data_IF_302056814851
#
_entry.id   IF_302056814851
#
_cell.length_a   1.000
_cell.length_b   1.000
_cell.length_c   1.000
_cell.angle_alpha   90.00
_cell.angle_beta   90.00
_cell.angle_gamma   90.00
#
_symmetry.space_group_name_H-M   'P 1'
#
loop_
_entity.id
_entity.type
_entity.pdbx_description
1 polymer ?
#
# COMPACT_ATOMS: atom_id res chain seq x y z
N UNK A 1 -4.33 25.75 -14.94
CA UNK A 1 -3.09 25.67 -15.63
C UNK A 1 -3.16 23.79 -15.45
N UNK A 2 -3.23 23.36 -16.41
CA UNK A 2 -2.81 21.92 -16.96
C UNK A 2 -1.84 22.23 -17.20
N UNK A 3 -0.50 21.59 -15.67
CA UNK A 3 1.00 20.67 -15.76
C UNK A 3 0.38 20.38 -17.04
N UNK A 4 1.75 20.17 -17.77
CA UNK A 4 2.07 19.17 -18.77
C UNK A 4 1.94 17.42 -17.94
N UNK A 5 2.24 15.96 -18.55
CA UNK A 5 2.32 15.20 -18.18
C UNK A 5 3.67 14.47 -17.37
N UNK A 6 4.58 15.57 -17.81
CA UNK A 6 5.77 15.16 -16.85
C UNK A 6 6.25 16.67 -15.95
N UNK A 7 6.22 16.83 -14.41
CA UNK A 7 5.97 17.84 -13.49
C UNK A 7 7.02 17.63 -12.54
N UNK A 8 8.76 18.35 -12.82
CA UNK A 8 9.37 18.12 -12.24
C UNK A 8 8.99 18.47 -10.60
N UNK A 9 8.98 17.91 -9.16
CA UNK A 9 8.72 18.04 -7.87
C UNK A 9 9.28 18.21 -6.88
N UNK A 10 11.02 17.76 -7.23
CA UNK A 10 11.59 17.68 -6.34
C UNK A 10 13.21 18.19 -7.30
N UNK A 11 14.33 18.62 -6.81
CA UNK A 11 16.15 18.62 -7.52
C UNK A 11 16.20 17.75 -8.52
N UNK A 12 15.97 16.49 -8.23
CA UNK A 12 16.35 15.07 -9.02
C UNK A 12 15.05 13.97 -9.00
N UNK A 13 13.56 14.71 -8.95
CA UNK A 13 12.28 13.84 -8.68
C UNK A 13 11.34 14.64 -10.31
N UNK A 14 11.08 14.14 -10.65
CA UNK A 14 9.77 14.21 -11.44
C UNK A 14 8.95 12.99 -11.73
N UNK A 15 7.57 13.76 -11.24
CA UNK A 15 6.42 12.86 -11.16
C UNK A 15 5.98 13.17 -12.82
N UNK A 16 5.34 11.97 -12.95
CA UNK A 16 4.88 11.13 -14.27
C UNK A 16 3.77 11.26 -14.09
N UNK A 17 2.45 11.83 -14.85
CA UNK A 17 1.42 11.17 -15.08
C UNK A 17 1.25 11.36 -16.93
N UNK A 18 1.30 9.97 -17.42
CA UNK A 18 1.33 9.73 -18.40
C UNK A 18 0.82 8.56 -18.84
N UNK A 19 -0.23 8.04 -20.05
CA UNK A 19 -0.19 6.41 -19.93
C UNK A 19 0.72 5.53 -19.82
N UNK A 20 1.85 5.93 -21.02
CA UNK A 20 3.24 5.09 -20.36
C UNK A 20 3.64 4.89 -19.38
N UNK A 21 3.53 5.51 -18.24
CA UNK A 21 3.87 5.72 -17.12
C UNK A 21 4.13 4.40 -16.26
N UNK A 22 3.30 3.33 -16.97
CA UNK A 22 3.38 1.71 -16.31
C UNK A 22 4.20 1.14 -16.99
N UNK A 23 5.30 1.83 -17.53
CA UNK A 23 6.28 0.98 -18.44
C UNK A 23 7.52 1.18 -17.16
N UNK A 24 7.66 2.45 -16.73
CA UNK A 24 8.37 2.57 -15.35
C UNK A 24 8.66 2.10 -14.20
N UNK A 25 6.80 1.50 -13.72
CA UNK A 25 6.86 0.70 -12.96
C UNK A 25 7.38 -1.54 -13.25
N UNK A 26 6.44 -1.34 -14.14
CA UNK A 26 7.09 -2.54 -14.84
C UNK A 26 8.51 -2.86 -15.24
N UNK A 27 9.22 -2.36 -15.68
CA UNK A 27 10.44 -2.01 -15.59
C UNK A 27 11.61 -2.73 -14.63
N UNK A 28 12.68 -3.29 -14.78
CA UNK A 28 13.57 -3.99 -13.29
C UNK A 28 14.22 -2.89 -12.80
N UNK A 29 13.73 -1.42 -12.78
CA UNK A 29 14.52 -0.10 -12.54
C UNK A 29 14.98 -0.36 -11.12
N UNK A 30 15.98 0.21 -10.73
CA UNK A 30 15.74 0.48 -9.38
C UNK A 30 15.04 1.09 -8.80
N UNK A 31 14.32 0.60 -7.21
CA UNK A 31 13.54 1.92 -6.38
C UNK A 31 14.41 3.08 -5.81
N UNK A 32 13.98 3.70 -5.62
CA UNK A 32 14.75 4.99 -4.74
C UNK A 32 14.88 4.64 -3.49
N UNK A 33 15.79 5.03 -2.72
CA UNK A 33 15.74 5.06 -1.37
C UNK A 33 14.86 5.46 -0.41
N UNK A 34 14.04 6.50 -0.51
CA UNK A 34 12.73 6.69 0.28
C UNK A 34 11.93 5.10 0.44
N UNK A 35 12.01 3.94 -0.20
CA UNK A 35 11.65 2.68 -0.35
C UNK A 35 12.53 2.25 1.26
N UNK A 36 13.18 2.72 1.31
CA UNK A 36 14.47 2.62 2.31
C UNK A 36 13.60 2.77 4.11
N UNK A 37 12.24 3.82 3.53
CA UNK A 37 11.89 4.16 5.50
C UNK A 37 11.11 3.10 5.47
N UNK A 38 10.63 2.01 5.00
CA UNK A 38 10.02 0.86 5.27
C UNK A 38 10.68 -0.31 5.65
N UNK A 39 11.86 -0.28 5.98
CA UNK A 39 12.66 -0.78 7.00
C UNK A 39 12.86 -1.04 8.26
N UNK A 40 11.49 -1.47 8.57
CA UNK A 40 11.12 -1.76 9.82
C UNK A 40 10.83 -2.87 10.69
N UNK A 41 11.75 -2.52 11.62
CA UNK A 41 12.30 -1.82 12.82
C UNK A 41 12.84 -0.82 12.36
N UNK A 42 14.05 -1.22 11.72
CA UNK A 42 15.25 -0.34 11.31
C UNK A 42 15.73 -0.88 10.22
N UNK A 43 17.05 0.24 9.88
CA UNK A 43 16.99 -0.03 8.16
C UNK A 43 18.59 -1.50 8.33
N UNK A 44 18.37 -2.01 9.66
CA UNK A 44 18.99 -3.85 9.15
C UNK A 44 18.01 -4.51 8.45
N UNK A 45 16.46 -3.98 8.67
CA UNK A 45 15.60 -5.13 8.25
C UNK A 45 15.52 -4.78 6.22
N UNK A 46 14.94 -5.82 5.34
CA UNK A 46 14.90 -5.79 4.71
C UNK A 46 13.51 -6.55 4.30
N UNK A 47 12.87 -6.05 3.77
CA UNK A 47 11.24 -6.27 3.54
C UNK A 47 11.13 -6.20 1.87
N UNK A 48 10.21 -6.55 1.65
CA UNK A 48 10.02 -6.52 -0.53
C UNK A 48 9.25 -5.02 -0.55
N UNK A 49 8.73 -4.41 -0.02
CA UNK A 49 8.40 -2.81 -0.12
C UNK A 49 10.06 -2.55 0.11
N UNK A 50 10.76 -2.86 1.10
CA UNK A 50 12.17 -1.83 0.73
C UNK A 50 13.22 -2.10 0.38
N UNK A 51 13.19 -3.24 0.06
CA UNK A 51 13.77 -3.37 -1.04
C UNK A 51 14.27 -3.24 -2.45
N UNK A 52 15.25 -2.11 -2.94
CA UNK A 52 15.41 -1.69 -3.57
C UNK A 52 16.04 -2.06 -4.93
N UNK A 53 16.74 -3.08 -4.54
CA UNK A 53 17.63 -4.01 -5.65
C UNK A 53 16.65 -4.69 -6.45
N UNK A 54 16.25 -4.75 -8.30
CA UNK A 54 15.61 -5.34 -8.80
C UNK A 54 15.48 -6.52 -8.68
N UNK A 55 17.00 -7.20 -8.55
CA UNK A 55 17.53 -9.11 -8.37
C UNK A 55 16.77 -9.50 -7.22
N UNK A 56 17.52 -8.92 -6.20
CA UNK A 56 16.65 -9.14 -4.80
C UNK A 56 15.54 -9.19 -4.46
N UNK A 57 14.78 -8.17 -5.40
CA UNK A 57 13.54 -8.08 -4.75
C UNK A 57 12.34 -9.05 -5.63
N UNK A 58 12.78 -9.69 -6.74
CA UNK A 58 12.58 -10.84 -7.88
C UNK A 58 12.78 -12.17 -6.88
N UNK A 59 14.15 -12.19 -6.56
CA UNK A 59 14.32 -13.28 -5.43
C UNK A 59 13.17 -13.43 -4.44
N UNK A 60 13.14 -12.30 -3.52
CA UNK A 60 12.34 -12.28 -2.17
C UNK A 60 10.58 -12.56 -2.58
N UNK A 61 10.41 -11.80 -4.21
CA UNK A 61 9.23 -12.33 -4.20
C UNK A 61 8.47 -13.59 -4.94
N UNK A 62 10.15 -13.94 -5.52
CA UNK A 62 10.28 -15.51 -5.82
C UNK A 62 9.74 -16.55 -4.56
N UNK A 63 10.61 -16.44 -3.49
CA UNK A 63 10.26 -17.34 -2.48
C UNK A 63 9.08 -17.32 -1.53
N UNK A 64 8.13 -16.05 -1.89
CA UNK A 64 7.02 -15.96 -1.12
C UNK A 64 5.73 -16.40 -2.54
N UNK A 65 6.21 -16.63 -3.63
CA UNK A 65 5.21 -16.46 -4.41
C UNK A 65 4.12 -17.93 -4.40
N UNK A 66 4.94 -18.99 -3.92
CA UNK A 66 4.25 -20.25 -3.34
C UNK A 66 2.96 -19.79 -2.28
N UNK A 67 3.24 -19.36 -1.26
CA UNK A 67 2.34 -19.00 -0.42
C UNK A 67 1.01 -18.43 -1.08
N UNK A 68 1.32 -17.25 -1.72
CA UNK A 68 0.59 -16.41 -2.10
C UNK A 68 -0.47 -16.96 -3.77
N UNK A 69 -0.29 -18.52 -3.72
CA UNK A 69 -0.47 -19.11 -5.18
C UNK A 69 -2.20 -19.10 -5.35
N UNK A 70 -3.02 -19.19 -6.27
CA UNK A 70 -4.36 -19.16 -6.19
C UNK A 70 -4.66 -20.51 -5.63
N UNK A 71 -3.81 -21.44 -5.32
CA UNK A 71 -4.09 -23.01 -4.67
C UNK A 71 -3.93 -22.78 -3.18
N UNK A 72 -2.52 -22.12 -3.13
CA UNK A 72 -3.32 -21.86 -1.21
C UNK A 72 -4.02 -21.05 -0.94
N UNK A 73 -4.30 -19.73 -1.72
CA UNK A 73 -5.38 -18.71 -1.31
C UNK A 73 -6.78 -19.61 -1.40
N UNK A 74 -7.44 -20.73 -2.30
CA UNK A 74 -8.21 -20.91 -2.26
C UNK A 74 -8.49 -21.90 -0.83
N UNK A 75 -7.48 -22.31 -0.09
CA UNK A 75 -7.97 -23.20 1.07
C UNK A 75 -8.06 -22.35 2.38
N UNK A 76 -7.73 -20.81 2.36
CA UNK A 76 -8.07 -19.74 3.56
C UNK A 76 -9.58 -19.76 3.09
N UNK A 77 -10.42 -19.95 1.82
CA UNK A 77 -11.71 -19.20 1.63
C UNK A 77 -12.50 -19.52 3.15
N UNK A 78 -12.59 -21.14 3.57
CA UNK A 78 -13.34 -21.46 4.42
C UNK A 78 -13.42 -20.56 6.10
N UNK A 79 -12.07 -20.52 6.41
CA UNK A 79 -11.66 -19.77 7.69
C UNK A 79 -11.95 -17.89 7.22
N UNK A 80 -11.64 -17.55 6.19
CA UNK A 80 -12.39 -16.11 5.77
C UNK A 80 -14.05 -16.06 5.93
N UNK A 81 -14.68 -17.27 5.74
CA UNK A 81 -16.25 -17.45 5.72
C UNK A 81 -16.77 -17.51 7.30
N UNK A 82 -15.65 -18.16 8.20
CA UNK A 82 -16.32 -18.32 9.67
C UNK A 82 -15.68 -16.62 9.90
N UNK A 83 -15.25 -16.46 9.57
CA UNK A 83 -14.51 -14.58 10.43
C UNK A 83 -15.86 -13.82 9.77
N UNK A 84 -16.59 -13.77 8.54
CA UNK A 84 -17.18 -12.94 8.34
C UNK A 84 -19.17 -13.34 8.71
N UNK A 85 -18.78 -14.64 8.80
CA UNK A 85 -20.23 -14.94 10.60
C UNK A 85 -20.08 -14.64 11.86
N UNK A 86 -19.04 -14.17 12.00
CA UNK A 86 -18.46 -13.90 13.28
C UNK A 86 -19.13 -12.33 12.98
N UNK A 87 -18.13 -11.77 12.26
CA UNK A 87 -18.76 -9.89 11.75
C UNK A 87 -20.30 -9.88 11.87
N UNK A 88 -21.06 -10.88 11.11
CA UNK A 88 -22.59 -10.21 10.85
C UNK A 88 -22.80 -10.89 12.35
N UNK A 89 -22.57 -11.61 13.26
CA UNK A 89 -22.99 -11.95 14.46
C UNK A 89 -22.88 -10.81 15.56
N UNK A 90 -21.69 -10.05 15.28
CA UNK A 90 -21.44 -9.07 16.02
C UNK A 90 -22.40 -7.77 15.54
N UNK A 91 -22.34 -7.79 14.54
CA UNK A 91 -23.63 -6.39 13.57
C UNK A 91 -24.47 -6.83 14.17
N UNK A 92 -25.23 -7.91 14.07
CA UNK A 92 -26.67 -8.30 14.48
C UNK A 92 -26.58 -7.41 16.37
N UNK A 93 -25.43 -8.22 17.35
CA UNK A 93 -25.88 -8.25 18.46
C UNK A 93 -25.77 -6.69 18.41
N UNK A 94 -24.78 -5.91 18.08
CA UNK A 94 -24.77 -4.12 17.83
C UNK A 94 -26.07 -4.04 17.62
N UNK A 95 -26.57 -3.83 16.30
CA UNK A 95 -27.70 -3.80 16.02
C UNK A 95 -29.49 -3.89 17.30
N UNK A 96 -29.44 -4.64 17.89
CA UNK A 96 -29.98 -4.91 19.21
C UNK A 96 -30.02 -3.80 19.90
N UNK A 97 -28.82 -3.47 20.54
CA UNK A 97 -28.62 -2.25 20.89
C UNK A 97 -28.97 -0.86 21.11
N UNK A 98 -29.14 -0.87 19.83
CA UNK A 98 -30.00 0.74 19.00
C UNK A 98 -28.78 1.54 19.25
N UNK A 99 -28.11 1.31 19.44
CA UNK A 99 -26.74 2.20 19.21
C UNK A 99 -26.21 2.68 18.19
N UNK A 100 -25.34 4.01 17.66
CA UNK A 100 -24.66 4.23 16.79
C UNK A 100 -23.04 4.07 16.91
N UNK A 101 -22.71 2.95 16.25
CA UNK A 101 -21.49 2.71 16.32
C UNK A 101 -20.20 2.66 14.77
N UNK A 102 -19.33 2.55 15.19
CA UNK A 102 -18.64 2.69 13.75
C UNK A 102 -18.03 1.64 12.57
N UNK A 103 -18.96 1.56 11.99
CA UNK A 103 -19.24 0.29 10.73
C UNK A 103 -17.17 0.11 10.14
N UNK A 104 -16.78 1.36 9.70
CA UNK A 104 -15.74 1.47 9.28
C UNK A 104 -14.49 0.71 10.01
N UNK A 105 -14.80 0.75 11.68
CA UNK A 105 -13.70 -0.33 12.42
C UNK A 105 -14.19 -1.31 12.28
N UNK A 106 -15.53 -1.94 11.97
CA UNK A 106 -15.58 -3.31 12.48
C UNK A 106 -15.09 -3.74 11.31
N UNK A 107 -14.82 -3.23 9.75
CA UNK A 107 -14.48 -3.79 8.90
C UNK A 107 -13.06 -3.23 8.79
N UNK A 108 -12.07 -2.86 9.60
CA UNK A 108 -11.05 -2.90 9.67
C UNK A 108 -10.68 -3.73 10.95
N UNK A 109 -11.47 -4.41 12.12
CA UNK A 109 -11.52 -5.71 12.77
C UNK A 109 -11.16 -7.03 11.75
N UNK A 110 -12.34 -7.15 10.77
CA UNK A 110 -12.46 -8.21 10.10
C UNK A 110 -11.55 -8.20 9.20
N UNK A 111 -10.87 -7.37 8.22
CA UNK A 111 -9.47 -7.31 7.76
C UNK A 111 -8.10 -7.82 8.12
N UNK A 112 -7.90 -7.20 10.01
CA UNK A 112 -6.93 -7.83 10.88
C UNK A 112 -7.00 -9.49 10.78
N UNK A 113 -8.35 -9.78 11.15
CA UNK A 113 -8.33 -11.06 11.76
C UNK A 113 -8.47 -11.83 10.43
N UNK A 114 -8.85 -11.82 9.22
CA UNK A 114 -8.71 -12.22 8.16
C UNK A 114 -7.24 -12.55 7.34
N UNK A 115 -6.84 -11.07 7.68
CA UNK A 115 -4.99 -11.21 7.29
C UNK A 115 -4.34 -12.54 8.44
N UNK A 116 -4.32 -11.86 9.64
CA UNK A 116 -3.95 -13.12 10.39
C UNK A 116 -4.31 -14.62 9.98
N UNK A 117 -5.26 -14.81 9.77
CA UNK A 117 -5.72 -16.03 9.34
C UNK A 117 -4.96 -16.67 8.38
N UNK A 118 -4.98 -16.04 6.87
CA UNK A 118 -4.39 -16.35 6.05
C UNK A 118 -2.85 -16.53 6.01
N UNK A 119 -2.19 -15.42 6.91
CA UNK A 119 -0.65 -15.18 6.95
C UNK A 119 0.05 -16.17 7.85
N UNK A 120 -0.93 -16.37 9.34
CA UNK A 120 -0.51 -17.46 10.49
C UNK A 120 -1.20 -18.23 10.91
N UNK A 121 -2.50 -18.62 10.12
CA UNK A 121 -3.19 -19.88 10.12
C UNK A 121 -3.97 -19.25 11.53
N UNK A 122 -4.12 -18.38 12.12
CA UNK A 122 -4.79 -17.69 13.29
C UNK A 122 -5.38 -16.41 13.67
N UNK A 123 -6.38 -16.13 14.05
CA UNK A 123 -7.20 -14.74 14.15
C UNK A 123 -6.69 -14.43 14.84
N UNK A 124 -6.77 -13.09 14.97
CA UNK A 124 -5.79 -12.10 15.97
C UNK A 124 -6.89 -11.94 17.12
N UNK A 125 -7.84 -11.61 16.97
CA UNK A 125 -9.28 -11.38 17.72
C UNK A 125 -9.41 -10.52 17.78
N UNK A 126 -9.55 -9.38 17.16
CA UNK A 126 -10.39 -8.00 17.14
C UNK A 126 -11.72 -8.20 17.17
N UNK A 127 -12.53 -9.02 16.19
CA UNK A 127 -13.64 -9.03 16.21
C UNK A 127 -14.45 -9.75 17.69
N UNK A 128 -13.44 -10.44 17.89
CA UNK A 128 -13.64 -11.59 19.24
C UNK A 128 -14.33 -10.56 20.26
N UNK A 129 -13.01 -9.08 20.10
CA UNK A 129 -12.61 -7.94 21.17
C UNK A 129 -13.47 -7.15 21.30
N UNK A 130 -14.06 -6.83 19.96
CA UNK A 130 -14.58 -5.65 19.23
C UNK A 130 -13.91 -4.52 19.53
N UNK A 131 -12.65 -4.23 19.51
CA UNK A 131 -11.32 -3.27 20.09
C UNK A 131 -10.52 -3.36 19.28
N UNK A 132 -9.49 -2.29 19.41
CA UNK A 132 -8.56 -2.04 18.82
C UNK A 132 -7.09 -3.03 19.68
N UNK A 133 -6.99 -3.31 19.38
CA UNK A 133 -5.78 -4.29 19.88
C UNK A 133 -4.34 -3.83 19.80
N UNK A 134 -3.92 -3.13 20.73
CA UNK A 134 -2.21 -2.87 21.08
C UNK A 134 -2.33 -1.74 20.42
N UNK A 135 -3.70 -0.76 19.79
CA UNK A 135 -3.90 0.44 19.30
C UNK A 135 -2.94 0.26 17.84
N UNK A 136 -3.33 -0.46 17.27
CA UNK A 136 -2.73 -1.10 15.94
C UNK A 136 -3.26 -0.18 14.59
N UNK A 137 -4.37 0.10 15.20
CA UNK A 137 -5.29 0.90 14.22
C UNK A 137 -4.84 2.45 14.29
N UNK A 138 -5.06 2.66 15.47
CA UNK A 138 -4.35 4.30 15.91
C UNK A 138 -3.75 4.81 15.44
N UNK A 139 -2.34 3.88 15.62
CA UNK A 139 -1.08 4.26 15.49
C UNK A 139 -0.69 4.12 13.97
N UNK A 140 -1.63 3.69 12.84
CA UNK A 140 -1.23 3.34 11.73
C UNK A 140 -1.12 5.11 10.92
N UNK A 141 -2.57 6.00 11.71
CA UNK A 141 -2.30 7.14 11.68
C UNK A 141 -1.11 8.32 11.79
N UNK A 142 -0.64 7.88 12.88
CA UNK A 142 0.85 8.09 13.34
C UNK A 142 2.15 8.03 12.35
N UNK A 143 2.15 7.13 11.95
CA UNK A 143 2.99 5.91 10.91
C UNK A 143 2.91 6.99 9.65
N UNK A 144 2.11 7.32 9.27
CA UNK A 144 1.53 7.94 8.00
C UNK A 144 1.89 9.11 8.01
N UNK A 145 1.72 9.94 8.60
CA UNK A 145 2.18 11.10 9.35
C UNK A 145 3.30 11.42 8.97
N UNK A 146 4.53 9.92 9.75
CA UNK A 146 5.98 10.22 10.25
C UNK A 146 6.35 9.43 8.93
N UNK A 147 6.04 8.92 8.15
CA UNK A 147 6.54 8.52 6.28
C UNK A 147 6.62 9.18 5.39
N UNK A 148 5.14 10.48 5.81
CA UNK A 148 5.10 11.45 4.67
C UNK A 148 5.96 12.76 4.94
N UNK A 149 6.07 12.89 6.26
CA UNK A 149 7.34 13.92 6.73
C UNK A 149 8.64 13.42 6.66
N UNK A 150 9.03 11.96 6.61
CA UNK A 150 10.33 12.04 6.53
C UNK A 150 10.66 11.43 5.10
N UNK A 151 9.30 10.95 4.08
CA UNK A 151 9.58 11.39 2.68
C UNK A 151 10.23 12.47 1.91
N UNK A 152 10.30 13.58 2.36
CA UNK A 152 11.16 15.12 2.16
C UNK A 152 11.74 15.57 2.90
N UNK A 153 12.53 14.65 4.40
CA UNK A 153 13.32 15.04 4.90
C UNK A 153 14.10 14.39 5.95
N UNK A 154 14.45 12.87 4.65
CA UNK A 154 14.63 11.82 4.88
C UNK A 154 16.22 11.96 6.32
N UNK A 155 16.77 12.61 6.50
CA UNK A 155 17.66 12.64 7.83
C UNK A 155 16.85 13.03 8.64
N UNK A 156 15.54 12.88 8.95
CA UNK A 156 14.53 12.57 10.18
C UNK A 156 14.43 11.32 10.17
N UNK A 157 14.35 10.70 8.87
CA UNK A 157 14.12 8.71 9.64
C UNK A 157 15.53 8.68 10.40
N UNK A 158 16.57 9.26 10.10
CA UNK A 158 17.70 8.34 11.27
C UNK A 158 18.15 9.19 12.42
N UNK A 159 17.40 10.11 12.70
CA UNK A 159 16.49 10.92 13.98
C UNK A 159 16.21 10.06 14.70
N UNK A 160 14.76 9.53 14.27
CA UNK A 160 13.71 8.78 14.76
C UNK A 160 13.42 7.66 14.86
N UNK A 161 12.60 6.33 14.14
CA UNK A 161 12.87 5.36 13.80
C UNK A 161 13.69 4.31 13.19
N UNK A 162 14.54 4.85 12.88
CA UNK A 162 16.17 4.25 12.55
C UNK A 162 17.11 4.18 13.84
N UNK A 163 16.63 4.59 14.84
CA UNK A 163 17.85 4.77 16.12
C UNK A 163 17.18 3.36 16.80
N UNK A 164 18.56 2.86 17.21
CA UNK A 164 18.42 1.49 18.20
C UNK A 164 17.93 2.04 19.57
N UNK A 165 17.35 2.78 20.08
CA UNK A 165 17.34 3.20 21.44
C UNK A 165 15.44 3.23 21.89
N UNK A 166 15.13 3.72 20.35
CA UNK A 166 13.59 3.31 20.65
C UNK A 166 13.17 1.89 20.24
N UNK A 167 13.98 0.69 20.49
CA UNK A 167 13.53 -0.61 20.91
C UNK A 167 13.31 -0.57 22.22
N UNK A 168 13.10 0.22 23.34
CA UNK A 168 12.23 -0.08 24.40
C UNK A 168 10.42 0.60 24.39
N UNK A 169 10.86 1.19 23.34
CA UNK A 169 8.97 1.84 23.28
C UNK A 169 7.99 1.08 22.79
N UNK A 170 8.05 -0.04 22.29
CA UNK A 170 6.73 -0.87 21.66
C UNK A 170 6.05 -0.06 20.52
N UNK A 171 6.96 0.21 19.44
CA UNK A 171 6.15 1.09 18.65
C UNK A 171 6.05 0.18 17.19
N UNK A 172 5.61 -0.93 16.93
CA UNK A 172 5.71 -1.68 15.73
C UNK A 172 4.32 -1.70 14.73
N UNK A 173 3.88 -1.10 14.04
CA UNK A 173 3.12 -0.88 12.79
C UNK A 173 3.08 -1.95 12.12
N UNK A 174 1.69 -2.82 12.19
CA UNK A 174 1.99 -3.55 10.94
C UNK A 174 0.72 -3.06 9.75
N UNK A 175 0.73 -3.03 8.61
CA UNK A 175 -0.19 -2.82 7.55
C UNK A 175 -0.36 -4.07 6.43
N UNK A 176 -1.60 -4.91 6.32
CA UNK A 176 -1.74 -5.18 5.02
C UNK A 176 -3.50 -5.22 5.11
N UNK A 177 -4.00 -4.72 3.97
CA UNK A 177 -5.67 -4.47 3.83
C UNK A 177 -5.52 -5.33 2.30
N UNK A 178 -7.06 -5.73 2.86
CA UNK A 178 -7.97 -6.50 1.30
C UNK A 178 -9.79 -5.79 1.85
N UNK A 179 -10.24 -5.72 1.40
CA UNK A 179 -12.02 -5.38 1.36
C UNK A 179 -12.76 -6.27 0.33
N UNK A 180 -13.50 -7.07 0.62
CA UNK A 180 -14.35 -7.81 -0.28
C UNK A 180 -15.83 -7.15 -0.79
N UNK A 181 -15.62 -7.15 -2.26
CA UNK A 181 -17.00 -6.49 -2.97
C UNK A 181 -17.04 -7.41 -4.56
N UNK A 182 -18.15 -7.27 -4.87
CA UNK A 182 -18.35 -7.78 -6.58
C UNK A 182 -16.90 -7.17 -7.29
N UNK A 183 -16.36 -8.04 -8.36
CA UNK A 183 -14.73 -8.22 -9.10
C UNK A 183 -14.90 -6.43 -9.68
N UNK A 184 -16.12 -6.05 -9.79
CA UNK A 184 -16.06 -4.90 -10.66
C UNK A 184 -16.23 -3.47 -9.49
N UNK A 185 -16.69 -3.40 -8.81
CA UNK A 185 -17.31 -2.81 -7.37
C UNK A 185 -15.84 -2.58 -6.99
N UNK A 186 -15.01 -3.19 -6.62
CA UNK A 186 -13.76 -3.96 -5.78
C UNK A 186 -12.54 -3.21 -6.90
N UNK A 187 -12.58 -3.43 -7.95
CA UNK A 187 -11.64 -2.58 -8.78
C UNK A 187 -11.87 -1.49 -9.36
N UNK A 188 -13.46 -0.87 -9.08
CA UNK A 188 -13.58 0.20 -9.33
C UNK A 188 -13.39 0.98 -8.29
N UNK A 189 -13.49 0.75 -6.63
CA UNK A 189 -13.09 1.41 -5.71
C UNK A 189 -11.54 1.54 -5.78
N UNK A 190 -10.58 0.27 -6.18
CA UNK A 190 -9.20 0.45 -6.07
C UNK A 190 -9.09 1.53 -7.17
N UNK A 191 -9.90 1.71 -8.14
CA UNK A 191 -9.03 2.92 -9.22
C UNK A 191 -9.58 4.05 -8.66
N UNK A 192 -10.14 4.40 -7.75
CA UNK A 192 -10.64 5.69 -7.44
C UNK A 192 -9.42 6.07 -5.77
N UNK A 193 -10.06 4.74 -4.93
CA UNK A 193 -9.29 4.57 -4.20
C UNK A 193 -8.35 3.96 -3.42
N UNK A 194 -6.46 3.83 -4.10
CA UNK A 194 -5.65 3.09 -4.48
C UNK A 194 -5.62 2.84 -3.18
N UNK A 195 -5.06 1.71 -2.66
CA UNK A 195 -4.29 1.58 -1.06
C UNK A 195 -3.20 2.19 -1.00
N UNK A 196 -2.47 2.26 -2.72
CA UNK A 196 -1.39 3.13 -2.36
C UNK A 196 -1.50 4.61 -3.32
N UNK A 197 -1.70 5.79 -2.22
CA UNK A 197 -1.91 7.22 -3.05
C UNK A 197 -0.67 7.66 -3.34
N UNK A 198 0.54 7.65 -2.79
CA UNK A 198 1.53 8.01 -3.08
C UNK A 198 2.36 7.61 -4.01
N UNK A 199 3.23 8.40 -4.28
CA UNK A 199 4.19 8.48 -5.64
C UNK A 199 4.96 7.11 -5.80
N UNK A 200 5.49 6.48 -6.52
CA UNK A 200 6.28 5.16 -6.45
C UNK A 200 7.26 5.48 -7.16
N UNK A 201 8.49 6.12 -6.79
CA UNK A 201 9.86 6.33 -6.97
C UNK A 201 10.39 4.97 -7.47
N UNK A 202 11.21 5.50 -8.91
CA UNK A 202 11.88 5.05 -9.75
C UNK A 202 13.25 5.38 -9.98
N UNK A 203 14.77 5.46 -9.95
CA UNK A 203 15.55 5.56 -10.24
C UNK A 203 15.97 5.31 -11.70
N UNK A 204 16.46 6.24 -12.62
CA UNK A 204 16.69 6.49 -13.94
C UNK A 204 17.90 5.35 -14.19
N UNK A 205 18.77 4.34 -14.79
CA UNK A 205 19.53 3.79 -14.71
C UNK A 205 20.80 4.72 -15.54
N UNK A 206 22.10 4.20 -15.49
CA UNK A 206 23.07 4.67 -15.82
C UNK A 206 23.02 5.19 -17.45
N UNK A 207 22.23 4.09 -18.43
CA UNK A 207 21.73 4.38 -19.33
C UNK A 207 20.60 5.15 -19.39
N UNK A 208 20.41 6.45 -20.47
CA UNK A 208 19.29 6.96 -20.02
C UNK A 208 17.83 6.21 -20.71
N UNK A 209 16.53 6.43 -20.01
CA UNK A 209 15.41 6.13 -20.26
C UNK A 209 14.93 6.62 -21.20
N UNK A 210 14.00 6.22 -22.16
CA UNK A 210 13.23 7.42 -22.61
C UNK A 210 11.43 6.85 -22.63
N UNK A 211 10.59 7.72 -21.78
CA UNK A 211 9.12 8.07 -21.55
C UNK A 211 8.76 8.34 -22.43
N UNK A 212 7.13 8.02 -23.16
CA UNK A 212 6.55 8.80 -24.03
C UNK A 212 7.68 9.97 -24.84
N UNK A 213 8.83 9.59 -25.60
CA UNK A 213 9.27 10.37 -26.46
C UNK A 213 10.45 11.24 -25.20
N UNK A 214 9.88 11.79 -24.17
CA UNK A 214 11.17 12.37 -23.49
C UNK A 214 12.33 11.48 -22.79
N UNK A 215 13.44 12.10 -22.76
CA UNK A 215 14.74 11.02 -22.59
C UNK A 215 14.84 12.10 -21.33
N UNK A 216 15.43 10.81 -20.48
CA UNK A 216 15.73 11.64 -18.87
C UNK A 216 17.28 10.92 -18.64
N UNK A 217 18.34 11.58 -17.73
CA UNK A 217 19.26 10.98 -17.85
C UNK A 217 19.39 10.38 -16.20
N UNK A 218 20.37 9.29 -16.42
CA UNK A 218 20.95 8.66 -15.15
C UNK A 218 20.90 9.44 -13.97
N UNK A 219 20.32 8.86 -13.12
CA UNK A 219 20.27 9.49 -11.44
C UNK A 219 19.09 10.37 -11.00
N UNK A 220 18.28 10.55 -12.12
CA UNK A 220 16.45 11.26 -12.46
C UNK A 220 15.72 10.26 -11.44
N UNK A 221 14.55 10.76 -10.58
CA UNK A 221 13.84 9.94 -9.75
C UNK A 221 12.60 9.88 -10.76
N UNK A 222 12.35 9.04 -11.27
CA UNK A 222 10.64 8.98 -11.91
C UNK A 222 9.48 8.38 -11.20
N UNK A 223 8.46 9.30 -11.10
CA UNK A 223 7.63 8.89 -9.64
C UNK A 223 6.35 8.96 -10.04
N UNK A 224 5.98 7.93 -10.21
CA UNK A 224 4.33 6.92 -10.68
C UNK A 224 3.17 7.36 -9.82
N UNK A 225 2.62 8.27 -9.96
CA UNK A 225 1.73 8.50 -8.91
C UNK A 225 0.15 7.70 -9.06
N UNK A 226 -0.38 6.87 -8.35
CA UNK A 226 -1.64 5.69 -8.75
C UNK A 226 -2.46 6.87 -8.83
N UNK A 227 -2.94 7.83 -7.75
CA UNK A 227 -4.14 8.12 -7.80
C UNK A 227 -4.03 9.05 -8.66
N UNK A 228 -3.15 9.65 -9.36
CA UNK A 228 -3.16 10.56 -10.47
C UNK A 228 -3.48 9.64 -12.10
N UNK A 229 -2.92 8.52 -11.65
CA UNK A 229 -2.78 7.44 -13.30
C UNK A 229 -4.12 7.21 -13.51
N UNK A 230 -4.54 6.53 -12.13
CA UNK A 230 -6.25 6.40 -12.32
C UNK A 230 -7.84 7.45 -12.52
N UNK A 231 -7.06 8.61 -12.79
CA UNK A 231 -8.11 9.42 -12.91
C UNK A 231 -7.48 10.23 -14.27
N UNK A 232 -6.42 9.93 -15.25
CA UNK A 232 -6.23 10.23 -15.99
C UNK A 232 -6.71 10.07 -17.30
N UNK A 233 -7.87 10.72 -17.71
CA UNK A 233 -8.61 11.01 -18.64
C UNK A 233 -8.21 10.18 -20.05
N UNK A 234 -7.42 10.04 -20.60
CA UNK A 234 -6.70 9.69 -21.59
C UNK A 234 -6.68 7.77 -21.23
N UNK A 235 -6.68 7.56 -20.21
CA UNK A 235 -6.53 6.32 -19.92
C UNK A 235 -7.99 5.90 -19.40
N UNK A 236 -8.53 6.56 -18.90
CA UNK A 236 -10.14 5.63 -18.41
C UNK A 236 -11.21 7.03 -19.01
N UNK A 237 -11.26 7.79 -20.24
CA UNK A 237 -11.80 8.79 -20.51
C UNK A 237 -12.30 9.97 -19.88
N UNK A 238 -13.46 10.75 -20.03
CA UNK A 238 -13.37 12.37 -19.41
C UNK A 238 -14.48 12.06 -18.29
N UNK A 239 -15.09 10.69 -17.62
CA UNK A 239 -15.63 10.35 -16.31
C UNK A 239 -14.25 9.82 -15.54
N UNK A 240 -13.32 10.24 -15.49
CA UNK A 240 -12.38 9.55 -15.13
C UNK A 240 -12.89 9.52 -13.54
N UNK A 241 -12.91 10.44 -13.18
CA UNK A 241 -13.60 11.28 -11.90
C UNK A 241 -14.25 10.28 -11.19
N UNK A 242 -15.29 9.78 -12.37
CA UNK A 242 -16.49 9.36 -11.49
C UNK A 242 -16.43 7.81 -11.13
N UNK A 243 -17.36 7.25 -10.10
CA UNK A 243 -17.40 5.96 -10.07
C UNK A 243 -18.53 5.29 -10.59
N UNK A 244 -18.21 4.83 -11.74
CA UNK A 244 -18.11 3.57 -12.74
C UNK A 244 -18.00 2.48 -12.95
N UNK A 245 -18.73 1.29 -11.64
CA UNK A 245 -18.64 0.10 -12.10
C UNK A 245 -18.56 -0.73 -13.43
N UNK A 246 -19.21 -0.02 -14.13
CA UNK A 246 -19.31 -1.18 -15.56
C UNK A 246 -18.83 -0.30 -16.88
N UNK A 247 -17.44 0.31 -16.27
CA UNK A 247 -16.71 0.87 -17.97
C UNK A 247 -15.75 -0.10 -18.27
#
# INVERSE_FOLDING_TARGET
MSSGPFVRISYNEVSVDHPEAFQILAAPLWKSDWYKLFAVPNSTYNSLTSECDPKKYATMRSNLASGFSGSSVMKSEPFMDKTIQLLEQRLDELSQQKKPFEFGLWLHFLTWDIMGEVMFSTRVGFLDQGRDIGNSIKNNFGLALYVTSTAYAQWLHALLLSNPILRWLDFQPKELSAIWAPVATRKESLRLYPGVPWNLPRVVPRESLTVAGHHFTHGTILSVNPWLIHRNAACFGKDANNYNPKR
#
